data_IF_251787518842
#
_entry.id   IF_251787518842
#
_cell.length_a   1.000
_cell.length_b   1.000
_cell.length_c   1.000
_cell.angle_alpha   90.00
_cell.angle_beta   90.00
_cell.angle_gamma   90.00
#
_symmetry.space_group_name_H-M   'P 1'
#
loop_
_entity.id
_entity.type
_entity.pdbx_description
1 polymer ?
#
# COMPACT_ATOMS: atom_id res chain seq x y z
N UNK A 1 27.91 -2.91 -3.63
CA UNK A 1 28.72 -2.04 -4.25
C UNK A 1 29.60 -0.92 -3.54
N UNK A 2 30.65 -0.46 -3.39
CA UNK A 2 31.95 -0.91 -3.96
C UNK A 2 32.87 -1.25 -2.84
N UNK A 3 33.41 -2.67 -3.00
CA UNK A 3 34.88 -2.83 -2.05
C UNK A 3 36.04 -3.16 -2.65
N UNK A 4 37.08 -3.02 -2.18
CA UNK A 4 38.18 -3.53 -2.29
C UNK A 4 39.13 -2.50 -2.95
N UNK A 5 39.70 -2.10 -2.06
CA UNK A 5 41.30 -1.78 -2.13
C UNK A 5 42.22 -3.38 -2.96
N UNK A 6 43.08 -3.31 -2.89
CA UNK A 6 44.00 -4.25 -3.44
C UNK A 6 45.65 -3.50 -3.89
N UNK A 7 46.27 -3.48 -2.70
CA UNK A 7 47.54 -3.25 -3.19
C UNK A 7 48.42 -4.92 -2.70
N UNK A 8 49.03 -5.11 -4.22
CA UNK A 8 49.60 -6.85 -4.64
C UNK A 8 50.98 -6.44 -4.51
N UNK A 9 51.81 -6.81 -3.31
CA UNK A 9 52.83 -6.76 -3.14
C UNK A 9 53.54 -8.29 -4.20
N UNK A 10 54.25 -8.40 -5.28
CA UNK A 10 55.02 -9.29 -5.79
C UNK A 10 56.32 -9.22 -5.11
N UNK A 11 56.26 -10.62 -4.04
CA UNK A 11 57.03 -11.27 -4.06
C UNK A 11 57.46 -12.78 -4.74
N UNK A 12 58.82 -12.48 -6.07
CA UNK A 12 59.23 -13.92 -6.45
C UNK A 12 60.38 -14.12 -6.09
N UNK A 13 60.53 -15.35 -5.84
CA UNK A 13 62.01 -16.19 -5.35
C UNK A 13 62.31 -16.32 -6.46
N UNK A 14 63.91 -16.15 -7.34
CA UNK A 14 65.01 -17.20 -7.94
C UNK A 14 64.76 -17.82 -8.80
N UNK A 15 65.47 -17.76 -9.92
CA UNK A 15 66.56 -18.75 -10.42
C UNK A 15 66.80 -17.71 -11.39
N UNK A 16 68.46 -18.19 -11.68
CA UNK A 16 69.39 -19.37 -12.05
C UNK A 16 69.76 -19.80 -12.97
N UNK A 17 70.08 -18.62 -13.43
CA UNK A 17 70.64 -19.35 -15.65
C UNK A 17 71.96 -18.54 -15.52
N UNK A 18 72.87 -19.24 -15.37
CA UNK A 18 74.24 -18.80 -16.26
C UNK A 18 74.44 -18.54 -17.38
N UNK A 19 74.94 -17.66 -17.73
CA UNK A 19 75.59 -17.43 -19.01
C UNK A 19 76.96 -17.00 -19.25
N UNK A 20 78.00 -17.66 -19.17
CA UNK A 20 79.36 -17.68 -19.32
C UNK A 20 79.50 -17.59 -20.66
N UNK A 21 80.05 -16.28 -21.16
CA UNK A 21 80.69 -15.98 -22.19
C UNK A 21 82.35 -16.56 -22.05
N UNK A 22 82.31 -17.02 -22.81
CA UNK A 22 83.85 -17.70 -23.64
C UNK A 22 84.41 -16.45 -24.46
N UNK A 23 85.23 -15.58 -23.49
CA UNK A 23 85.89 -14.57 -23.85
C UNK A 23 87.35 -15.03 -24.26
N UNK A 24 87.70 -14.72 -25.55
CA UNK A 24 88.90 -15.48 -26.39
C UNK A 24 90.52 -15.11 -25.66
N UNK A 25 90.80 -15.87 -25.14
CA UNK A 25 91.91 -16.46 -24.38
C UNK A 25 92.98 -15.48 -25.49
N UNK A 26 93.88 -14.47 -25.31
CA UNK A 26 94.99 -14.36 -26.10
C UNK A 26 96.40 -15.08 -25.94
N UNK A 27 97.07 -15.18 -26.93
CA UNK A 27 98.04 -16.33 -26.79
C UNK A 27 99.13 -15.22 -26.00
N UNK A 28 99.42 -15.40 -24.92
CA UNK A 28 100.47 -14.68 -23.75
C UNK A 28 101.59 -15.50 -24.20
N UNK A 29 102.71 -14.92 -25.11
CA UNK A 29 104.16 -15.08 -25.29
C UNK A 29 104.98 -15.05 -23.69
N UNK A 30 105.47 -16.50 -23.46
CA UNK A 30 106.34 -16.30 -22.26
C UNK A 30 107.78 -16.69 -22.32
N UNK A 31 108.65 -15.44 -22.27
CA UNK A 31 110.38 -15.45 -21.73
C UNK A 31 110.89 -16.51 -21.30
N UNK A 32 111.76 -17.42 -21.35
CA UNK A 32 112.36 -18.64 -20.95
C UNK A 32 113.19 -18.26 -19.84
N UNK A 33 113.26 -18.30 -18.71
CA UNK A 33 114.06 -18.66 -17.53
C UNK A 33 115.36 -18.99 -17.11
N UNK A 34 115.99 -19.67 -18.38
CA UNK A 34 117.73 -20.14 -18.10
C UNK A 34 118.31 -19.29 -17.45
N UNK A 35 118.65 -19.68 -15.92
CA UNK A 35 119.60 -19.02 -15.37
C UNK A 35 121.00 -18.32 -16.19
N UNK A 36 121.88 -17.67 -16.21
CA UNK A 36 123.47 -17.46 -16.35
C UNK A 36 123.60 -17.22 -18.17
N UNK A 37 122.41 -16.66 -18.93
CA UNK A 37 122.79 -16.18 -20.11
C UNK A 37 122.48 -14.56 -19.88
N UNK A 38 123.85 -13.60 -20.25
CA UNK A 38 123.52 -12.54 -20.57
C UNK A 38 122.56 -11.90 -21.57
N UNK A 39 121.25 -11.79 -21.29
CA UNK A 39 120.45 -10.86 -21.77
C UNK A 39 119.07 -11.63 -22.37
N UNK A 40 118.92 -12.48 -21.06
CA UNK A 40 117.34 -13.79 -21.68
C UNK A 40 118.15 -14.69 -22.82
N UNK A 41 117.45 -16.18 -22.76
CA UNK A 41 117.37 -16.74 -24.01
C UNK A 41 116.34 -16.25 -24.87
N UNK A 42 116.81 -15.98 -26.41
CA UNK A 42 116.14 -15.41 -27.41
C UNK A 42 114.88 -15.64 -27.52
N UNK A 43 114.92 -17.19 -27.53
CA UNK A 43 113.41 -17.97 -27.84
C UNK A 43 112.56 -17.77 -26.73
N UNK A 44 111.12 -17.63 -27.54
CA UNK A 44 110.41 -17.15 -26.55
C UNK A 44 109.02 -18.51 -26.68
N UNK A 45 108.15 -18.82 -25.57
CA UNK A 45 107.59 -20.48 -26.08
C UNK A 45 106.44 -19.60 -25.85
N UNK A 46 106.18 -20.09 -27.38
CA UNK A 46 105.12 -19.82 -28.32
C UNK A 46 104.01 -21.12 -28.23
N UNK A 47 102.84 -21.31 -27.44
CA UNK A 47 101.67 -21.99 -27.09
C UNK A 47 101.53 -22.02 -25.82
N UNK A 48 101.00 -22.06 -24.61
CA UNK A 48 100.32 -22.91 -24.34
C UNK A 48 98.21 -22.42 -23.90
N UNK A 49 97.94 -23.18 -24.88
CA UNK A 49 96.16 -22.95 -24.93
C UNK A 49 95.80 -24.43 -23.74
N UNK A 50 96.52 -24.76 -22.53
CA UNK A 50 95.97 -25.45 -21.81
C UNK A 50 95.92 -25.00 -20.73
N UNK A 51 93.98 -25.34 -20.36
CA UNK A 51 93.28 -24.33 -19.00
C UNK A 51 93.49 -25.68 -18.08
N UNK A 52 94.46 -25.40 -17.24
CA UNK A 52 95.05 -26.64 -16.10
C UNK A 52 96.38 -26.93 -15.50
N UNK A 53 97.12 -26.92 -16.51
CA UNK A 53 98.92 -27.37 -15.87
C UNK A 53 99.50 -26.26 -15.55
N UNK A 54 100.70 -25.84 -14.89
CA UNK A 54 101.67 -25.66 -14.84
C UNK A 54 102.06 -24.77 -16.20
N UNK A 55 102.52 -23.53 -15.94
CA UNK A 55 102.71 -22.95 -16.91
C UNK A 55 104.78 -23.51 -17.41
N UNK A 56 105.02 -23.63 -18.19
CA UNK A 56 106.60 -24.04 -18.00
C UNK A 56 107.39 -23.19 -18.39
N UNK A 57 108.56 -22.99 -17.59
CA UNK A 57 109.94 -22.28 -17.18
C UNK A 57 110.92 -22.24 -18.61
N UNK A 58 111.02 -23.32 -19.12
CA UNK A 58 112.17 -23.15 -20.12
C UNK A 58 111.65 -23.47 -21.68
N UNK A 59 112.29 -23.39 -23.00
CA UNK A 59 111.77 -23.57 -23.85
C UNK A 59 112.06 -25.06 -24.62
N UNK A 60 112.84 -25.67 -23.67
CA UNK A 60 113.50 -27.24 -24.22
C UNK A 60 114.38 -27.03 -25.34
N UNK A 61 114.81 -26.23 -26.29
CA UNK A 61 115.88 -26.21 -27.05
C UNK A 61 117.37 -25.51 -26.65
N UNK A 62 117.84 -26.69 -27.34
CA UNK A 62 119.38 -26.10 -27.01
C UNK A 62 120.15 -24.97 -27.86
N UNK A 63 120.33 -24.18 -26.79
CA UNK A 63 120.69 -22.96 -27.12
C UNK A 63 122.09 -23.07 -26.72
N UNK A 64 123.51 -22.39 -27.71
CA UNK A 64 124.72 -22.83 -27.46
C UNK A 64 125.40 -24.37 -26.61
N UNK A 65 124.84 -25.21 -27.59
CA UNK A 65 125.17 -26.48 -27.01
C UNK A 65 125.23 -26.91 -25.53
N UNK A 66 123.70 -26.40 -25.24
CA UNK A 66 122.92 -26.60 -23.76
C UNK A 66 121.72 -26.81 -23.99
N UNK A 67 121.20 -28.09 -23.75
CA UNK A 67 119.82 -28.24 -23.32
C UNK A 67 119.00 -27.27 -22.32
N UNK A 68 118.08 -26.32 -22.79
CA UNK A 68 117.28 -25.35 -21.79
C UNK A 68 116.20 -26.03 -21.05
N UNK A 69 116.62 -27.18 -20.06
CA UNK A 69 115.70 -27.76 -19.38
C UNK A 69 115.24 -27.56 -17.95
N UNK A 70 115.05 -27.84 -16.85
CA UNK A 70 114.98 -27.79 -15.75
C UNK A 70 115.93 -28.24 -14.93
N UNK A 71 116.34 -29.37 -15.44
CA UNK A 71 117.86 -30.15 -15.05
C UNK A 71 118.63 -29.35 -14.98
N UNK A 72 118.65 -28.87 -16.24
CA UNK A 72 120.07 -28.29 -16.83
C UNK A 72 120.02 -27.03 -16.33
N UNK A 73 119.08 -26.04 -15.69
CA UNK A 73 119.06 -24.94 -15.08
C UNK A 73 118.92 -24.76 -14.11
N UNK A 74 118.80 -25.63 -12.99
CA UNK A 74 119.11 -26.38 -11.75
C UNK A 74 120.91 -26.56 -11.56
N UNK A 75 121.26 -26.56 -12.50
CA UNK A 75 123.16 -27.77 -12.77
C UNK A 75 123.78 -25.83 -13.12
N UNK A 76 123.08 -25.11 -13.62
CA UNK A 76 123.75 -23.92 -13.65
C UNK A 76 123.65 -23.16 -12.53
N UNK A 77 122.71 -23.20 -11.98
CA UNK A 77 122.15 -22.23 -10.58
C UNK A 77 123.01 -23.00 -9.77
N UNK A 78 123.23 -24.45 -9.42
CA UNK A 78 124.12 -24.87 -8.56
C UNK A 78 125.90 -24.52 -8.94
N UNK A 79 126.08 -23.64 -10.13
CA UNK A 79 127.51 -23.74 -10.56
C UNK A 79 128.23 -25.37 -10.89
N UNK A 80 127.62 -26.18 -11.26
CA UNK A 80 128.11 -27.23 -11.86
C UNK A 80 128.32 -27.39 -12.82
N UNK A 81 127.89 -26.49 -14.02
CA UNK A 81 127.83 -26.34 -15.32
C UNK A 81 127.72 -24.88 -15.59
N UNK A 82 129.13 -24.63 -15.94
CA UNK A 82 129.87 -23.52 -16.38
C UNK A 82 129.06 -23.59 -17.94
N UNK A 83 127.94 -22.32 -18.13
CA UNK A 83 127.71 -22.16 -19.51
C UNK A 83 129.00 -21.68 -20.28
N UNK A 84 129.32 -22.23 -21.12
CA UNK A 84 130.99 -21.51 -22.28
C UNK A 84 130.40 -20.45 -23.04
N UNK A 85 131.24 -19.43 -22.78
CA UNK A 85 131.28 -18.30 -23.61
C UNK A 85 131.02 -18.16 -24.99
N UNK A 86 130.26 -17.19 -25.59
CA UNK A 86 129.74 -17.58 -26.76
C UNK A 86 130.78 -17.59 -27.92
N UNK A 87 131.04 -18.89 -28.70
CA UNK A 87 131.86 -18.96 -29.78
C UNK A 87 133.06 -19.87 -29.55
N UNK A 88 133.07 -21.11 -28.64
CA UNK A 88 134.28 -21.94 -28.79
C UNK A 88 134.04 -23.37 -28.42
N UNK A 89 133.68 -23.75 -29.95
CA UNK A 89 133.73 -25.43 -30.41
C UNK A 89 135.44 -25.73 -30.33
N UNK A 90 135.51 -27.28 -29.68
CA UNK A 90 136.93 -27.95 -30.08
C UNK A 90 136.70 -28.97 -31.35
N UNK A 91 137.73 -28.71 -32.21
CA UNK A 91 138.16 -29.67 -33.09
C UNK A 91 139.01 -30.46 -33.46
N UNK A 92 138.62 -31.72 -33.82
CA UNK A 92 139.37 -33.31 -33.86
C UNK A 92 140.85 -33.36 -34.03
N UNK A 93 141.69 -34.16 -33.49
CA UNK A 93 142.55 -34.99 -33.62
C UNK A 93 143.47 -34.47 -35.20
N UNK A 94 144.82 -34.72 -35.18
CA UNK A 94 145.62 -35.85 -34.96
C UNK A 94 146.73 -35.74 -35.13
N UNK A 95 147.46 -36.75 -34.56
CA UNK A 95 148.95 -37.42 -34.34
C UNK A 95 149.58 -37.87 -36.18
N UNK A 96 150.47 -38.07 -35.58
CA UNK A 96 152.26 -37.54 -34.99
C UNK A 96 153.52 -37.70 -36.10
N UNK A 97 154.19 -36.66 -35.48
CA UNK A 97 156.25 -37.32 -36.60
C UNK A 97 156.83 -36.63 -35.67
N UNK A 98 157.58 -37.63 -35.44
CA UNK A 98 159.56 -37.54 -34.69
C UNK A 98 160.61 -36.67 -36.42
N UNK A 99 161.50 -36.33 -36.18
CA UNK A 99 162.98 -36.39 -35.62
C UNK A 99 163.90 -36.17 -34.99
N UNK A 100 164.51 -37.33 -33.70
CA UNK A 100 165.43 -37.99 -33.97
C UNK A 100 167.02 -36.88 -34.14
N UNK A 101 167.30 -36.66 -32.88
CA UNK A 101 169.10 -36.33 -32.89
C UNK A 101 168.89 -36.26 -30.95
N UNK A 102 169.75 -37.15 -30.59
CA UNK A 102 171.02 -38.03 -30.62
C UNK A 102 171.25 -38.69 -29.11
N UNK A 103 170.94 -40.06 -28.77
CA UNK A 103 171.62 -41.09 -29.26
C UNK A 103 172.77 -41.80 -29.04
N UNK A 104 173.44 -41.36 -28.04
CA UNK A 104 174.89 -41.93 -27.29
C UNK A 104 174.18 -42.20 -26.07
N UNK A 105 173.42 -41.54 -24.97
CA UNK A 105 173.33 -42.11 -23.67
C UNK A 105 172.30 -43.03 -23.34
N UNK A 106 171.36 -43.92 -24.75
CA UNK A 106 170.34 -44.45 -23.74
C UNK A 106 170.95 -45.67 -24.42
N UNK A 107 171.46 -46.27 -25.29
CA UNK A 107 171.29 -47.68 -25.87
C UNK A 107 171.99 -48.36 -24.05
N UNK A 108 172.53 -48.45 -23.23
CA UNK A 108 173.00 -49.21 -22.47
C UNK A 108 171.61 -49.27 -21.41
N UNK A 109 171.05 -47.87 -21.36
CA UNK A 109 169.90 -47.95 -20.22
C UNK A 109 168.27 -48.60 -20.86
N UNK A 110 168.16 -48.60 -22.44
CA UNK A 110 167.35 -49.58 -23.31
C UNK A 110 167.39 -50.83 -23.27
N UNK A 111 168.96 -51.64 -22.96
CA UNK A 111 169.17 -53.20 -23.31
C UNK A 111 168.89 -53.83 -21.72
N UNK A 112 168.20 -53.07 -20.53
CA UNK A 112 167.50 -53.20 -19.39
C UNK A 112 166.43 -53.10 -19.07
N UNK A 113 165.76 -52.00 -19.83
CA UNK A 113 164.82 -51.36 -20.03
C UNK A 113 163.99 -52.11 -21.04
N UNK A 114 164.47 -52.89 -22.27
CA UNK A 114 163.83 -53.62 -23.13
C UNK A 114 163.73 -55.00 -22.79
N UNK A 115 164.49 -55.59 -21.40
CA UNK A 115 164.47 -57.10 -21.06
C UNK A 115 162.99 -56.49 -19.81
N UNK A 116 163.22 -55.70 -19.14
CA UNK A 116 162.10 -55.34 -18.00
C UNK A 116 161.27 -55.15 -19.00
N UNK A 117 160.54 -54.25 -19.34
CA UNK A 117 159.79 -54.45 -20.35
C UNK A 117 159.10 -55.53 -21.38
N UNK A 118 159.93 -56.47 -21.49
CA UNK A 118 159.46 -57.63 -22.56
C UNK A 118 159.29 -58.26 -21.41
N UNK A 119 159.62 -58.12 -20.19
CA UNK A 119 159.06 -59.23 -18.85
C UNK A 119 157.60 -58.87 -18.59
N UNK A 120 157.60 -57.62 -18.16
CA UNK A 120 156.45 -56.88 -18.00
C UNK A 120 155.53 -56.54 -19.27
N UNK A 121 155.75 -56.73 -20.28
CA UNK A 121 154.53 -57.26 -21.35
C UNK A 121 154.25 -58.79 -21.47
N UNK A 122 154.83 -59.68 -21.31
CA UNK A 122 154.83 -61.10 -20.89
C UNK A 122 154.44 -61.34 -19.13
N UNK A 123 154.58 -60.40 -18.25
CA UNK A 123 153.61 -60.67 -17.12
C UNK A 123 152.31 -59.85 -17.44
N UNK A 124 151.88 -58.52 -18.35
CA UNK A 124 150.67 -58.28 -18.89
C UNK A 124 149.76 -59.15 -19.64
N UNK A 125 150.90 -59.62 -20.35
CA UNK A 125 149.87 -60.56 -21.72
C UNK A 125 149.56 -62.29 -20.82
N UNK A 126 150.01 -62.53 -19.76
CA UNK A 126 149.70 -63.26 -18.90
C UNK A 126 149.19 -63.14 -18.04
N UNK A 127 148.77 -61.78 -17.64
CA UNK A 127 147.60 -61.46 -16.42
C UNK A 127 146.12 -60.98 -17.35
N UNK A 128 146.43 -60.45 -18.89
CA UNK A 128 145.55 -60.86 -19.75
C UNK A 128 144.40 -61.63 -19.66
N UNK A 129 145.49 -62.95 -20.34
CA UNK A 129 145.10 -64.19 -20.48
C UNK A 129 144.41 -64.46 -19.58
N UNK A 130 144.79 -64.65 -17.96
CA UNK A 130 144.57 -65.17 -16.79
C UNK A 130 143.08 -64.39 -16.64
N UNK A 131 143.20 -63.33 -17.14
CA UNK A 131 141.99 -62.25 -17.00
C UNK A 131 140.71 -62.99 -18.04
N UNK A 132 141.39 -62.87 -18.94
CA UNK A 132 140.42 -63.62 -20.44
C UNK A 132 139.98 -64.77 -19.84
N UNK A 133 140.75 -66.06 -19.48
CA UNK A 133 140.24 -67.19 -19.33
C UNK A 133 139.40 -67.25 -17.83
N UNK A 134 139.74 -66.10 -17.01
CA UNK A 134 138.62 -65.95 -15.72
C UNK A 134 137.26 -65.55 -16.40
N UNK A 135 137.30 -64.45 -17.50
CA UNK A 135 135.99 -64.23 -18.01
C UNK A 135 135.28 -65.33 -18.98
N UNK A 136 136.14 -66.30 -19.30
CA UNK A 136 135.75 -67.30 -19.82
C UNK A 136 135.44 -67.83 -19.27
N UNK A 137 136.18 -68.32 -18.53
CA UNK A 137 135.32 -69.60 -17.32
C UNK A 137 134.49 -69.21 -16.60
N UNK A 138 134.23 -67.52 -16.50
CA UNK A 138 132.47 -66.97 -15.90
C UNK A 138 131.70 -66.93 -16.65
N UNK A 139 131.87 -66.95 -18.35
CA UNK A 139 130.67 -67.29 -19.13
C UNK A 139 130.76 -68.50 -19.54
N UNK A 140 131.25 -69.62 -19.68
CA UNK A 140 131.50 -70.68 -19.92
C UNK A 140 131.14 -72.02 -18.73
N UNK A 141 130.97 -71.28 -17.39
CA UNK A 141 130.94 -71.98 -16.18
C UNK A 141 129.52 -72.30 -16.43
N UNK A 142 128.97 -73.35 -16.17
CA UNK A 142 127.60 -74.42 -16.57
C UNK A 142 126.50 -73.46 -14.91
N UNK A 143 127.47 -73.64 -13.72
CA UNK A 143 127.33 -73.29 -12.66
C UNK A 143 126.83 -71.96 -12.12
N UNK A 144 127.53 -70.99 -13.28
CA UNK A 144 127.03 -69.85 -13.00
C UNK A 144 126.09 -69.27 -13.67
N UNK A 145 126.02 -69.60 -15.28
CA UNK A 145 124.90 -69.80 -16.15
C UNK A 145 123.57 -70.61 -15.08
N UNK A 146 123.56 -71.99 -14.30
CA UNK A 146 122.68 -72.27 -13.89
C UNK A 146 121.96 -71.37 -12.65
N UNK A 147 123.09 -70.49 -12.32
CA UNK A 147 122.41 -69.73 -10.99
C UNK A 147 121.40 -68.32 -11.71
N UNK A 148 121.86 -67.85 -12.74
CA UNK A 148 121.54 -66.88 -13.26
C UNK A 148 120.07 -67.38 -14.21
N UNK A 149 119.61 -68.32 -14.55
CA UNK A 149 118.67 -68.65 -15.13
C UNK A 149 118.00 -69.23 -14.05
N UNK A 150 118.07 -69.75 -12.82
CA UNK A 150 117.27 -70.14 -11.34
C UNK A 150 117.23 -68.94 -11.17
N UNK A 151 117.64 -67.38 -11.04
CA UNK A 151 117.55 -66.60 -10.53
C UNK A 151 116.41 -65.93 -11.13
N UNK A 152 116.56 -65.85 -12.76
CA UNK A 152 115.57 -65.33 -13.53
C UNK A 152 114.22 -66.53 -13.21
N UNK A 153 113.94 -67.34 -13.49
CA UNK A 153 113.09 -68.11 -12.74
C UNK A 153 112.17 -67.44 -11.95
N UNK A 154 113.16 -67.92 -10.65
CA UNK A 154 112.36 -67.04 -9.56
C UNK A 154 112.14 -65.17 -9.64
N UNK A 155 112.67 -64.35 -10.24
CA UNK A 155 112.34 -63.59 -10.76
C UNK A 155 111.03 -63.64 -11.85
N UNK A 156 111.08 -64.37 -12.83
CA UNK A 156 109.70 -64.65 -13.75
C UNK A 156 108.73 -65.33 -13.01
N UNK A 157 108.77 -66.16 -12.03
CA UNK A 157 107.99 -66.48 -10.83
C UNK A 157 107.51 -65.44 -9.57
N UNK A 158 108.14 -64.54 -9.41
CA UNK A 158 107.46 -63.57 -8.58
C UNK A 158 106.80 -62.68 -9.28
N UNK A 159 107.58 -62.26 -11.06
CA UNK A 159 106.52 -61.77 -11.50
C UNK A 159 105.29 -61.77 -11.96
N UNK A 160 105.17 -62.80 -12.21
CA UNK A 160 103.89 -63.81 -12.29
C UNK A 160 103.09 -63.78 -11.29
N UNK A 161 103.64 -63.97 -10.23
CA UNK A 161 102.49 -64.08 -8.90
C UNK A 161 102.08 -62.50 -8.38
N UNK A 162 102.89 -62.02 -8.52
CA UNK A 162 102.79 -60.36 -8.39
C UNK A 162 101.52 -59.90 -9.36
N UNK A 163 101.72 -60.46 -10.55
CA UNK A 163 100.91 -60.31 -11.78
C UNK A 163 99.18 -60.82 -11.60
N UNK A 164 99.55 -62.30 -11.33
CA UNK A 164 97.92 -62.93 -10.69
C UNK A 164 97.56 -62.42 -9.85
N UNK A 165 98.56 -62.24 -8.23
CA UNK A 165 97.59 -61.13 -7.26
C UNK A 165 97.26 -59.81 -7.67
N UNK A 166 97.53 -59.19 -8.66
CA UNK A 166 97.54 -57.48 -9.34
C UNK A 166 96.01 -58.05 -9.79
N UNK A 167 95.76 -58.85 -10.64
CA UNK A 167 94.60 -59.40 -11.61
C UNK A 167 93.49 -59.70 -11.02
N UNK A 168 93.73 -60.50 -9.71
CA UNK A 168 92.85 -61.08 -8.72
C UNK A 168 92.35 -59.62 -7.87
N UNK A 169 93.54 -59.04 -7.65
CA UNK A 169 92.67 -57.66 -6.81
C UNK A 169 91.78 -56.51 -7.40
N UNK A 170 92.24 -56.81 -9.28
CA UNK A 170 91.77 -55.73 -9.97
C UNK A 170 90.10 -56.24 -10.36
N UNK A 171 90.08 -57.73 -10.38
CA UNK A 171 88.98 -58.09 -10.42
C UNK A 171 87.91 -58.41 -9.12
N UNK A 172 88.46 -58.70 -7.79
CA UNK A 172 87.96 -57.78 -6.85
C UNK A 172 87.45 -56.49 -6.74
N UNK A 173 88.33 -55.53 -6.93
CA UNK A 173 87.44 -54.25 -7.34
C UNK A 173 86.11 -54.56 -8.13
N UNK A 174 86.72 -54.96 -9.42
CA UNK A 174 85.57 -54.98 -10.54
C UNK A 174 84.83 -55.20 -9.55
N UNK A 175 84.31 -56.37 -9.13
CA UNK A 175 82.88 -57.18 -8.78
C UNK A 175 82.32 -56.18 -7.39
N UNK A 176 82.96 -55.30 -6.59
CA UNK A 176 82.83 -54.56 -5.55
C UNK A 176 82.35 -53.44 -6.54
N UNK A 177 82.44 -53.16 -7.51
CA UNK A 177 82.31 -51.82 -8.16
C UNK A 177 80.85 -51.82 -8.81
N UNK A 178 80.92 -52.85 -9.59
CA UNK A 178 79.19 -53.33 -10.06
C UNK A 178 78.24 -54.03 -8.95
N UNK A 179 78.60 -54.51 -8.13
CA UNK A 179 77.83 -54.53 -6.61
C UNK A 179 77.38 -53.30 -6.29
N UNK A 180 78.09 -52.46 -6.34
CA UNK A 180 77.78 -50.86 -5.88
C UNK A 180 76.74 -50.11 -6.83
N UNK A 181 77.05 -49.88 -7.86
CA UNK A 181 76.63 -49.21 -8.97
C UNK A 181 74.63 -50.51 -9.37
N UNK A 182 75.08 -51.64 -9.19
CA UNK A 182 73.82 -52.44 -9.02
C UNK A 182 72.86 -52.05 -7.94
N UNK A 183 73.31 -51.75 -6.64
CA UNK A 183 73.02 -51.64 -5.34
C UNK A 183 72.44 -49.51 -5.33
N UNK A 184 73.62 -48.80 -6.00
CA UNK A 184 73.06 -47.59 -6.14
C UNK A 184 71.89 -47.58 -7.31
N UNK A 185 71.91 -48.40 -8.37
CA UNK A 185 70.53 -48.45 -9.39
C UNK A 185 68.94 -49.02 -8.95
N UNK A 186 69.18 -49.65 -7.66
CA UNK A 186 68.32 -50.51 -7.13
C UNK A 186 67.89 -49.44 -5.84
N UNK A 187 68.42 -48.50 -5.56
CA UNK A 187 68.20 -47.64 -4.78
C UNK A 187 67.86 -46.02 -5.23
N UNK A 188 68.29 -45.63 -6.76
CA UNK A 188 67.51 -44.81 -7.34
C UNK A 188 66.58 -45.17 -7.55
N UNK A 189 65.60 -46.96 -8.19
CA UNK A 189 64.38 -47.26 -8.45
C UNK A 189 63.86 -47.02 -7.80
N UNK A 190 63.73 -47.32 -6.48
CA UNK A 190 63.05 -47.25 -5.00
C UNK A 190 62.56 -45.90 -4.67
N UNK A 191 63.83 -45.19 -4.69
CA UNK A 191 63.79 -43.48 -4.38
C UNK A 191 62.97 -43.14 -5.04
N UNK A 192 62.82 -43.26 -6.87
CA UNK A 192 62.08 -42.84 -8.10
C UNK A 192 60.62 -43.35 -7.71
N UNK A 193 60.17 -44.69 -7.51
CA UNK A 193 59.12 -45.08 -7.19
C UNK A 193 58.13 -44.34 -5.85
N UNK A 194 59.03 -44.21 -4.72
CA UNK A 194 58.40 -43.55 -3.47
C UNK A 194 58.31 -42.15 -4.13
N UNK A 195 59.04 -41.60 -4.50
CA UNK A 195 58.84 -40.04 -5.31
C UNK A 195 57.29 -40.19 -5.94
N UNK A 196 57.35 -40.60 -7.44
CA UNK A 196 56.08 -40.94 -8.40
C UNK A 196 54.95 -41.66 -6.81
N UNK A 197 55.03 -42.05 -5.67
CA UNK A 197 53.81 -42.56 -5.09
C UNK A 197 53.62 -41.26 -4.40
N UNK A 198 54.77 -40.45 -3.69
CA UNK A 198 54.60 -39.33 -3.22
C UNK A 198 53.61 -38.10 -3.44
N UNK A 199 54.26 -38.14 -5.55
CA UNK A 199 53.40 -37.19 -6.22
C UNK A 199 52.18 -37.30 -6.56
N UNK A 200 51.41 -38.72 -6.59
CA UNK A 200 50.28 -39.18 -6.37
C UNK A 200 49.11 -38.91 -5.55
N UNK A 201 50.21 -39.30 -4.29
CA UNK A 201 49.29 -38.61 -2.73
C UNK A 201 49.03 -37.26 -3.01
N UNK A 202 49.86 -36.59 -3.48
CA UNK A 202 49.64 -35.02 -3.70
C UNK A 202 48.60 -34.35 -4.35
N UNK A 203 48.87 -35.14 -5.77
CA UNK A 203 47.36 -34.72 -6.15
C UNK A 203 46.22 -35.23 -6.08
N UNK A 204 45.76 -36.12 -5.51
CA UNK A 204 44.82 -37.05 -4.49
C UNK A 204 44.32 -35.81 -3.53
N UNK A 205 45.25 -35.41 -2.77
CA UNK A 205 44.89 -34.42 -1.63
C UNK A 205 44.54 -33.27 -2.07
N UNK A 206 45.56 -32.47 -2.88
CA UNK A 206 45.06 -31.52 -4.11
C UNK A 206 43.10 -32.01 -4.53
N UNK A 207 43.20 -32.98 -5.02
CA UNK A 207 41.92 -33.00 -5.58
C UNK A 207 40.96 -32.66 -4.62
N UNK A 208 41.22 -33.55 -3.47
CA UNK A 208 40.19 -33.81 -2.24
C UNK A 208 40.11 -32.24 -2.43
N UNK A 209 41.08 -31.47 -1.71
CA UNK A 209 40.93 -30.11 -0.86
C UNK A 209 40.28 -28.97 -1.58
N UNK A 210 40.23 -29.30 -3.18
CA UNK A 210 39.48 -28.35 -4.14
C UNK A 210 37.92 -28.77 -4.36
N UNK A 211 37.74 -30.52 -3.93
CA UNK A 211 36.41 -31.05 -4.01
C UNK A 211 35.72 -30.36 -3.13
N UNK A 212 36.22 -30.45 -1.20
CA UNK A 212 35.99 -29.75 -0.37
C UNK A 212 36.06 -28.41 -0.40
N UNK A 213 36.77 -27.54 -1.32
CA UNK A 213 36.46 -25.74 -1.71
C UNK A 213 35.10 -25.70 -2.33
N UNK A 214 35.07 -26.38 -2.89
CA UNK A 214 33.71 -26.35 -3.84
C UNK A 214 32.16 -26.97 -3.07
N UNK A 215 31.91 -27.85 -2.11
CA UNK A 215 31.44 -28.42 -1.11
C UNK A 215 30.82 -26.83 -0.28
N UNK A 216 32.29 -26.38 0.25
CA UNK A 216 31.94 -25.43 1.44
C UNK A 216 31.32 -24.21 0.66
N UNK A 217 31.91 -23.68 -0.69
CA UNK A 217 31.96 -22.47 -1.33
C UNK A 217 29.55 -22.90 -2.11
N UNK A 218 29.58 -23.84 -2.01
CA UNK A 218 28.22 -24.33 -2.50
C UNK A 218 27.14 -24.28 -1.25
N UNK A 219 27.77 -24.58 -0.15
CA UNK A 219 26.93 -24.37 0.87
C UNK A 219 26.95 -22.89 1.72
N UNK A 220 27.90 -22.09 1.38
CA UNK A 220 27.62 -20.85 1.86
C UNK A 220 26.33 -20.59 0.35
N UNK A 221 26.65 -20.47 -0.21
CA UNK A 221 25.61 -19.95 -1.58
C UNK A 221 23.90 -20.65 -1.20
N UNK A 222 24.00 -21.42 -0.77
CA UNK A 222 22.96 -22.16 0.13
C UNK A 222 22.27 -21.05 1.23
N UNK A 223 23.58 -21.15 2.48
CA UNK A 223 22.83 -19.98 3.28
C UNK A 223 22.74 -18.90 3.09
N UNK A 224 23.48 -18.14 1.58
CA UNK A 224 23.16 -16.89 1.85
C UNK A 224 21.40 -16.84 0.89
N UNK A 225 21.52 -17.54 0.34
CA UNK A 225 19.78 -17.94 -0.38
C UNK A 225 18.78 -18.20 0.68
N UNK A 226 19.26 -18.70 1.82
CA UNK A 226 18.35 -18.95 2.62
C UNK A 226 17.98 -17.62 3.57
N UNK A 227 19.30 -17.13 3.55
CA UNK A 227 18.96 -15.33 4.22
C UNK A 227 17.85 -14.75 3.42
N UNK A 228 18.30 -14.70 2.06
CA UNK A 228 17.63 -13.76 1.59
C UNK A 228 16.49 -14.31 1.62
N UNK A 229 15.93 -15.53 1.42
CA UNK A 229 13.78 -16.26 1.32
C UNK A 229 13.81 -15.73 2.93
N UNK A 230 14.51 -15.85 4.11
CA UNK A 230 14.11 -15.01 5.21
C UNK A 230 14.04 -13.80 5.30
N UNK A 231 14.47 -13.18 5.03
CA UNK A 231 14.14 -11.58 4.86
C UNK A 231 13.21 -10.94 3.87
N UNK A 232 13.21 -11.81 2.80
CA UNK A 232 12.18 -11.54 1.92
C UNK A 232 10.28 -11.87 2.73
N UNK A 233 10.27 -13.15 3.48
CA UNK A 233 9.21 -13.74 4.29
C UNK A 233 9.24 -12.98 5.47
N UNK A 234 10.17 -12.26 5.78
CA UNK A 234 9.95 -11.07 7.32
C UNK A 234 9.48 -9.75 6.61
N UNK A 235 9.95 -9.29 5.22
CA UNK A 235 9.51 -8.00 4.75
C UNK A 235 7.56 -8.57 4.28
N UNK A 236 7.17 -9.45 4.15
CA UNK A 236 6.03 -10.33 3.48
C UNK A 236 5.02 -9.99 5.03
N UNK A 237 6.01 -10.84 6.06
CA UNK A 237 5.55 -10.76 7.15
C UNK A 237 4.42 -9.52 7.62
N UNK A 238 5.66 -8.31 7.38
CA UNK A 238 5.59 -7.28 8.12
C UNK A 238 4.52 -6.57 7.16
N UNK A 239 4.22 -6.48 5.78
CA UNK A 239 3.36 -5.99 5.08
C UNK A 239 2.20 -6.55 4.87
N UNK A 240 1.80 -8.06 5.90
CA UNK A 240 0.50 -8.63 5.70
C UNK A 240 0.18 -8.16 7.20
N UNK A 241 1.00 -7.38 7.80
CA UNK A 241 0.51 -7.18 9.44
C UNK A 241 -0.15 -5.69 9.15
N UNK A 242 0.98 -4.88 8.71
CA UNK A 242 0.06 -3.16 8.28
C UNK A 242 -1.22 -3.77 7.49
N UNK A 243 -1.30 -4.71 6.51
CA UNK A 243 -2.64 -4.63 5.87
C UNK A 243 -4.09 -4.94 6.82
N UNK A 244 -3.42 -5.79 7.77
CA UNK A 244 -4.09 -6.32 8.99
C UNK A 244 -4.78 -4.76 9.49
N UNK A 245 -3.82 -4.17 10.20
CA UNK A 245 -4.27 -3.22 11.23
C UNK A 245 -5.11 -2.10 10.32
N UNK A 246 -4.69 -1.72 8.44
CA UNK A 246 -5.78 -1.38 7.63
C UNK A 246 -7.37 -2.09 7.81
N UNK A 247 -7.02 -3.19 7.50
CA UNK A 247 -8.78 -3.67 7.92
C UNK A 247 -9.20 -3.56 8.95
N UNK A 248 -8.52 -3.53 10.41
CA UNK A 248 -9.11 -3.44 11.65
C UNK A 248 -9.49 -1.96 11.75
N UNK A 249 -9.01 -1.00 11.15
CA UNK A 249 -9.34 0.24 11.29
C UNK A 249 -10.29 0.42 10.14
N UNK A 250 -10.35 0.01 9.40
CA UNK A 250 -11.30 0.30 8.08
C UNK A 250 -13.22 -0.58 8.56
N UNK A 251 -12.86 -1.49 8.86
CA UNK A 251 -13.62 -2.01 9.89
C UNK A 251 -14.49 -1.56 11.01
N UNK A 252 -13.38 -0.54 12.04
CA UNK A 252 -14.08 0.04 12.84
C UNK A 252 -14.67 1.56 12.31
N UNK A 253 -13.97 2.07 11.39
CA UNK A 253 -14.80 3.51 10.62
C UNK A 253 -16.42 2.51 10.39
N UNK A 254 -16.14 1.50 9.70
CA UNK A 254 -17.53 1.23 8.94
C UNK A 254 -18.69 0.83 9.88
N UNK A 255 -18.05 0.49 11.25
CA UNK A 255 -18.89 -0.10 12.63
C UNK A 255 -19.47 1.42 13.02
N UNK A 256 -18.68 2.16 13.00
CA UNK A 256 -19.25 3.71 13.62
C UNK A 256 -19.61 4.46 12.88
N UNK A 257 -19.79 4.60 11.37
CA UNK A 257 -20.69 4.79 10.37
C UNK A 257 -22.07 4.20 10.34
N UNK A 258 -21.83 2.64 10.19
CA UNK A 258 -23.19 2.01 10.82
C UNK A 258 -24.43 3.09 11.87
N UNK A 259 -23.37 2.57 13.05
CA UNK A 259 -23.92 3.28 14.14
C UNK A 259 -24.93 4.72 13.91
N UNK A 260 -24.11 5.35 13.44
CA UNK A 260 -24.54 7.00 13.03
C UNK A 260 -25.57 6.55 12.14
N UNK A 261 -25.71 5.67 10.86
CA UNK A 261 -26.72 5.76 10.08
C UNK A 261 -28.39 5.28 10.87
N UNK A 262 -27.78 3.95 11.87
CA UNK A 262 -29.17 3.68 12.33
C UNK A 262 -29.61 4.43 13.66
N UNK A 263 -28.75 5.81 14.09
CA UNK A 263 -29.70 6.57 15.05
C UNK A 263 -29.94 7.75 14.01
N UNK A 264 -29.48 8.33 13.12
CA UNK A 264 -30.16 9.04 12.06
C UNK A 264 -31.62 8.37 11.66
N UNK A 265 -31.57 6.86 11.42
CA UNK A 265 -32.96 6.62 11.28
C UNK A 265 -33.74 6.03 11.91
N UNK A 266 -33.09 6.13 13.68
CA UNK A 266 -34.15 6.29 14.47
C UNK A 266 -34.71 7.13 14.79
N UNK A 267 -34.50 8.48 14.65
CA UNK A 267 -34.85 10.41 14.74
C UNK A 267 -35.38 10.44 13.56
N UNK A 268 -35.32 9.80 12.57
CA UNK A 268 -36.05 10.34 11.48
C UNK A 268 -37.61 9.50 11.34
N UNK A 269 -37.24 8.22 12.18
CA UNK A 269 -38.39 7.09 12.98
C UNK A 269 -39.30 8.43 13.36
N UNK A 270 -39.01 8.76 14.10
CA UNK A 270 -39.20 9.64 15.79
C UNK A 270 -39.86 10.82 14.92
N UNK A 271 -39.27 11.40 14.31
CA UNK A 271 -39.91 13.01 13.57
C UNK A 271 -41.31 12.78 12.70
N UNK A 272 -41.09 11.54 11.86
CA UNK A 272 -42.53 11.10 11.19
C UNK A 272 -43.67 10.87 12.01
N UNK A 273 -43.10 10.06 12.97
CA UNK A 273 -44.37 9.78 13.91
C UNK A 273 -44.80 11.19 14.27
N UNK A 274 -43.89 11.98 14.79
CA UNK A 274 -44.29 13.03 15.57
C UNK A 274 -45.17 14.06 14.33
N UNK A 275 -44.96 14.35 13.11
CA UNK A 275 -45.44 14.99 11.92
C UNK A 275 -46.81 13.96 11.62
N UNK A 276 -47.09 12.95 11.88
CA UNK A 276 -48.43 11.53 11.47
C UNK A 276 -49.01 12.46 12.58
N UNK A 277 -48.51 12.37 13.89
CA UNK A 277 -49.39 12.73 15.27
C UNK A 277 -50.20 14.32 15.00
N UNK A 278 -49.26 15.18 14.41
CA UNK A 278 -49.71 16.53 14.19
C UNK A 278 -50.67 16.63 13.28
N UNK A 279 -50.38 15.78 11.95
CA UNK A 279 -51.47 15.68 10.81
C UNK A 279 -52.30 15.08 11.21
N UNK A 280 -52.76 14.56 11.91
CA UNK A 280 -53.61 13.51 12.98
C UNK A 280 -54.71 15.14 13.75
N UNK A 281 -53.87 15.57 14.40
CA UNK A 281 -54.63 16.70 14.83
C UNK A 281 -54.74 17.57 14.38
N UNK A 282 -54.73 17.87 13.39
CA UNK A 282 -54.93 18.79 12.44
C UNK A 282 -56.08 18.73 11.28
N UNK A 283 -56.13 17.28 11.44
CA UNK A 283 -57.17 16.95 10.94
C UNK A 283 -58.23 16.94 11.48
N UNK A 284 -58.42 16.45 12.88
CA UNK A 284 -59.61 16.48 13.87
C UNK A 284 -59.84 18.33 14.19
N UNK A 285 -58.74 19.37 14.25
CA UNK A 285 -59.39 20.66 14.91
C UNK A 285 -59.72 20.95 13.30
N UNK A 286 -59.39 20.52 12.35
CA UNK A 286 -60.57 20.92 10.65
C UNK A 286 -61.50 20.38 10.73
N UNK A 287 -61.75 19.02 10.94
CA UNK A 287 -63.07 18.49 10.95
C UNK A 287 -64.08 19.07 12.05
N UNK A 288 -63.58 19.37 13.34
CA UNK A 288 -64.32 19.92 14.44
C UNK A 288 -65.03 21.35 13.83
N UNK A 289 -63.59 22.09 13.20
CA UNK A 289 -64.20 23.39 12.99
C UNK A 289 -65.36 23.37 11.35
N UNK A 290 -65.12 22.67 10.81
CA UNK A 290 -66.38 22.36 9.92
C UNK A 290 -67.47 21.88 10.61
N UNK A 291 -67.57 21.28 11.34
CA UNK A 291 -69.06 20.89 12.17
C UNK A 291 -69.33 21.81 12.68
N UNK A 292 -68.63 23.15 13.59
CA UNK A 292 -68.84 24.25 14.33
C UNK A 292 -69.60 25.41 13.45
N UNK A 293 -68.60 25.91 11.77
CA UNK A 293 -69.28 25.82 11.59
C UNK A 293 -70.70 26.49 10.47
N UNK A 294 -71.03 24.46 10.53
CA UNK A 294 -72.25 23.87 9.86
C UNK A 294 -73.15 24.09 11.24
N UNK A 295 -73.47 23.86 12.38
CA UNK A 295 -73.89 24.80 13.27
C UNK A 295 -74.01 25.98 13.17
N UNK A 296 -73.13 26.87 13.04
CA UNK A 296 -73.13 28.49 13.04
C UNK A 296 -74.21 28.82 11.89
N UNK A 297 -73.90 28.22 10.60
CA UNK A 297 -75.07 28.51 9.79
C UNK A 297 -76.19 28.01 9.73
N UNK A 298 -76.46 26.82 10.47
CA UNK A 298 -78.20 26.13 11.13
C UNK A 298 -78.64 27.35 11.75
N UNK A 299 -77.86 27.69 12.66
CA UNK A 299 -78.25 28.80 13.99
C UNK A 299 -78.38 30.15 12.72
N UNK A 300 -77.39 30.41 11.88
CA UNK A 300 -77.79 31.65 11.18
C UNK A 300 -79.24 31.70 10.68
N UNK A 301 -79.72 30.81 9.56
CA UNK A 301 -80.94 30.34 9.05
C UNK A 301 -81.59 30.50 9.80
N UNK A 302 -81.51 29.69 11.02
CA UNK A 302 -82.68 29.44 12.27
C UNK A 302 -83.18 30.77 12.47
N UNK A 303 -82.25 31.31 12.68
CA UNK A 303 -81.95 33.16 13.33
C UNK A 303 -83.12 33.80 12.12
N UNK A 304 -82.33 33.71 11.12
CA UNK A 304 -82.96 34.77 9.60
C UNK A 304 -84.77 34.20 9.60
N UNK A 305 -85.21 33.02 9.77
CA UNK A 305 -86.44 32.49 9.49
C UNK A 305 -87.25 33.20 10.34
N UNK A 306 -86.65 33.04 11.82
CA UNK A 306 -87.43 33.56 13.04
C UNK A 306 -87.65 35.01 13.01
N UNK A 307 -86.60 35.95 12.23
CA UNK A 307 -86.65 37.24 11.81
C UNK A 307 -87.78 37.68 10.77
N UNK A 308 -87.63 36.76 9.58
CA UNK A 308 -88.49 36.80 9.05
C UNK A 308 -90.35 36.43 9.01
N UNK A 309 -90.51 35.52 9.78
CA UNK A 309 -91.39 35.17 10.47
C UNK A 309 -91.94 36.40 11.30
N UNK A 310 -91.34 37.07 12.17
CA UNK A 310 -91.83 38.23 13.30
C UNK A 310 -92.25 39.09 12.26
N UNK A 311 -91.08 39.21 11.55
CA UNK A 311 -91.44 40.60 9.99
C UNK A 311 -93.09 40.21 10.07
N UNK A 312 -93.52 39.23 9.16
CA UNK A 312 -94.64 38.90 9.17
C UNK A 312 -95.92 38.78 9.83
N UNK A 313 -95.62 38.69 11.53
CA UNK A 313 -96.36 38.89 12.19
C UNK A 313 -96.63 40.29 12.98
N UNK A 314 -95.43 41.44 12.71
CA UNK A 314 -95.48 42.40 13.04
C UNK A 314 -96.68 43.08 11.34
N UNK A 315 -95.97 42.88 10.31
CA UNK A 315 -97.07 43.70 9.36
C UNK A 315 -98.58 42.90 9.48
N UNK A 316 -98.63 42.02 9.90
CA UNK A 316 -99.86 41.27 10.14
C UNK A 316 -100.72 41.97 11.13
N UNK A 317 -99.95 42.15 12.46
CA UNK A 317 -100.28 43.19 13.14
C UNK A 317 -100.93 43.97 13.48
N UNK A 318 -99.91 45.24 11.78
CA UNK A 318 -100.25 46.15 11.67
C UNK A 318 -101.62 46.75 11.08
N UNK A 319 -101.52 45.98 9.56
CA UNK A 319 -103.38 45.64 8.87
C UNK A 319 -103.87 45.27 10.07
N UNK A 320 -104.02 44.25 11.10
CA UNK A 320 -105.13 43.86 11.69
C UNK A 320 -105.30 45.45 12.63
N UNK A 321 -104.04 46.00 13.00
CA UNK A 321 -104.84 47.57 13.93
C UNK A 321 -105.56 48.25 12.88
N UNK A 322 -104.89 48.35 11.34
CA UNK A 322 -105.41 49.36 10.56
C UNK A 322 -106.73 49.56 10.45
N UNK A 323 -107.58 47.68 10.67
CA UNK A 323 -108.73 47.42 9.76
C UNK A 323 -109.13 47.52 11.44
N UNK A 324 -109.22 47.24 12.73
CA UNK A 324 -109.99 47.42 13.80
C UNK A 324 -110.06 49.44 13.82
N UNK A 325 -108.98 50.07 13.41
CA UNK A 325 -108.90 51.30 13.36
C UNK A 325 -109.72 51.67 12.35
N UNK A 326 -110.59 51.18 11.10
CA UNK A 326 -111.12 51.47 10.66
C UNK A 326 -112.80 51.06 10.62
N UNK A 327 -112.78 50.19 11.73
CA UNK A 327 -113.96 49.50 12.58
C UNK A 327 -114.43 50.13 12.90
N UNK A 328 -113.38 50.85 14.19
CA UNK A 328 -113.99 52.07 14.96
C UNK A 328 -114.35 53.40 14.70
N UNK A 329 -113.80 53.49 13.44
CA UNK A 329 -114.15 54.54 12.87
C UNK A 329 -114.95 54.97 12.27
N UNK A 330 -115.74 53.48 11.59
CA UNK A 330 -117.14 53.52 11.12
C UNK A 330 -118.03 53.11 11.90
N UNK A 331 -117.37 52.38 13.16
CA UNK A 331 -118.73 52.03 14.32
C UNK A 331 -119.03 53.79 14.75
N UNK A 332 -117.94 54.51 15.32
CA UNK A 332 -118.31 56.23 15.67
C UNK A 332 -119.16 56.48 15.00
N UNK A 333 -118.96 57.02 13.55
CA UNK A 333 -119.62 57.33 12.18
C UNK A 333 -121.30 56.66 12.63
N UNK A 334 -121.16 55.54 13.07
CA UNK A 334 -122.34 55.06 13.04
C UNK A 334 -123.33 55.84 14.41
N UNK A 335 -122.55 55.49 15.28
CA UNK A 335 -123.16 56.22 16.38
C UNK A 335 -123.29 57.96 16.12
N UNK A 336 -122.41 58.68 15.84
CA UNK A 336 -122.90 59.84 15.46
C UNK A 336 -123.95 60.38 14.35
N UNK A 337 -124.45 58.89 13.83
CA UNK A 337 -125.85 58.91 12.87
C UNK A 337 -126.76 59.08 13.75
N UNK A 338 -126.55 57.68 14.12
CA UNK A 338 -127.45 57.42 15.43
C UNK A 338 -127.84 58.38 16.40
N UNK A 339 -127.07 59.00 16.65
CA UNK A 339 -127.04 60.10 17.35
C UNK A 339 -127.50 61.62 17.17
N UNK A 340 -127.54 61.77 15.82
CA UNK A 340 -128.36 63.03 15.24
C UNK A 340 -129.37 62.30 14.59
N UNK A 341 -129.93 61.24 14.20
CA UNK A 341 -131.53 60.21 13.98
C UNK A 341 -132.18 60.41 16.06
N UNK A 342 -131.36 60.21 16.41
CA UNK A 342 -132.10 60.39 17.89
C UNK A 342 -132.41 62.00 18.08
N UNK A 343 -131.55 62.37 17.78
CA UNK A 343 -131.29 63.92 18.15
C UNK A 343 -132.94 64.48 17.19
N UNK A 344 -133.35 63.94 16.06
CA UNK A 344 -134.16 64.39 15.14
C UNK A 344 -135.33 63.75 15.70
N UNK A 345 -135.30 62.70 15.90
CA UNK A 345 -136.88 61.97 16.76
C UNK A 345 -136.71 62.45 18.17
N UNK A 346 -135.85 62.90 19.46
CA UNK A 346 -136.46 63.79 20.06
C UNK A 346 -137.30 64.85 19.75
N UNK A 347 -136.56 65.52 18.68
CA UNK A 347 -137.32 67.23 18.58
C UNK A 347 -138.44 66.82 17.70
N UNK A 348 -138.56 65.76 16.67
CA UNK A 348 -140.35 65.30 16.24
C UNK A 348 -141.23 65.23 17.66
N UNK A 349 -140.47 64.49 18.53
CA UNK A 349 -141.58 63.84 19.89
C UNK A 349 -141.56 65.39 20.29
N UNK A 350 -140.67 66.49 20.47
CA UNK A 350 -140.83 67.58 21.36
C UNK A 350 -142.13 68.15 20.50
N UNK A 351 -142.16 68.30 19.11
CA UNK A 351 -142.87 69.23 18.33
C UNK A 351 -144.25 67.90 18.67
N UNK A 352 -144.24 66.80 18.64
CA UNK A 352 -145.63 66.15 18.34
C UNK A 352 -146.35 66.29 19.94
N UNK A 353 -145.30 66.14 20.93
CA UNK A 353 -145.47 66.65 22.06
C UNK A 353 -146.05 68.06 22.34
N UNK A 354 -145.44 69.47 21.96
CA UNK A 354 -146.37 70.36 22.00
C UNK A 354 -147.50 70.58 20.89
N UNK A 355 -147.52 70.15 20.01
CA UNK A 355 -148.93 69.70 19.23
C UNK A 355 -149.81 69.20 20.14
N UNK A 356 -149.45 68.24 20.80
CA UNK A 356 -150.48 67.67 21.62
C UNK A 356 -150.81 68.44 22.63
N UNK A 357 -150.12 69.33 23.30
CA UNK A 357 -150.61 70.12 24.22
C UNK A 357 -151.44 71.20 23.49
N UNK A 358 -151.22 71.28 22.87
CA UNK A 358 -151.82 72.89 21.84
C UNK A 358 -153.06 72.36 21.68
N UNK A 359 -153.17 70.80 21.19
CA UNK A 359 -154.28 70.40 20.40
C UNK A 359 -155.36 70.48 22.00
N UNK A 360 -154.76 69.69 23.31
CA UNK A 360 -155.66 69.58 24.46
C UNK A 360 -155.76 71.20 24.83
N UNK A 361 -155.15 71.98 24.86
CA UNK A 361 -155.32 73.69 25.22
C UNK A 361 -156.22 74.51 24.68
N UNK A 362 -156.85 73.88 23.18
CA UNK A 362 -157.57 74.16 22.24
C UNK A 362 -158.74 73.16 22.79
N UNK A 363 -158.57 72.05 23.05
CA UNK A 363 -159.96 71.12 23.54
C UNK A 363 -160.34 71.89 25.06
N UNK A 364 -159.71 72.04 26.04
CA UNK A 364 -159.69 72.42 27.21
C UNK A 364 -160.58 74.36 26.91
N UNK A 365 -160.41 74.43 25.35
CA UNK A 365 -161.23 76.20 25.40
C UNK A 365 -162.30 76.01 25.06
N UNK A 366 -162.33 74.65 23.86
CA UNK A 366 -163.56 74.77 23.40
C UNK A 366 -164.28 74.08 24.74
N UNK A 367 -164.00 73.14 25.94
CA UNK A 367 -164.99 72.50 26.42
C UNK A 367 -165.69 73.74 27.79
N UNK A 368 -164.58 74.67 27.66
CA UNK A 368 -164.91 75.98 28.88
C UNK A 368 -165.77 76.50 28.14
N UNK A 369 -165.73 76.82 27.13
CA UNK A 369 -166.89 77.92 25.96
C UNK A 369 -168.00 76.79 26.05
N UNK A 370 -168.06 75.99 25.75
CA UNK A 370 -169.50 74.91 25.84
C UNK A 370 -169.99 74.69 27.22
N UNK A 371 -168.90 74.98 27.79
CA UNK A 371 -169.72 75.08 29.60
C UNK A 371 -170.23 76.45 29.84
N UNK A 372 -169.82 77.45 29.40
CA UNK A 372 -170.25 78.55 29.67
C UNK A 372 -171.76 78.86 28.91
N UNK A 373 -171.74 78.42 27.90
CA UNK A 373 -172.92 78.27 27.11
C UNK A 373 -174.47 77.05 27.34
N UNK A 374 -173.88 76.17 27.78
CA UNK A 374 -174.51 75.24 28.96
C UNK A 374 -174.89 75.56 30.15
N UNK A 375 -173.99 76.11 30.79
CA UNK A 375 -174.41 76.82 31.85
C UNK A 375 -175.38 78.26 31.83
N UNK A 376 -175.50 79.14 30.96
CA UNK A 376 -176.39 79.98 30.06
C UNK A 376 -177.77 79.24 29.97
N UNK A 377 -177.74 78.73 29.07
CA UNK A 377 -178.99 77.41 28.99
C UNK A 377 -179.63 77.35 30.04
N UNK A 378 -179.08 76.45 30.98
CA UNK A 378 -179.72 76.30 32.66
C UNK A 378 -180.25 77.63 33.41
N UNK A 379 -179.23 78.24 33.30
CA UNK A 379 -179.75 79.88 34.28
C UNK A 379 -180.89 80.21 33.58
N UNK A 380 -181.06 80.34 32.28
CA UNK A 380 -182.44 80.56 31.50
C UNK A 380 -183.77 79.90 31.47
N UNK A 381 -183.15 78.50 31.42
CA UNK A 381 -184.33 77.73 31.84
C UNK A 381 -184.84 77.53 33.43
N UNK A 382 -183.48 77.76 34.27
CA UNK A 382 -183.64 78.05 36.18
C UNK A 382 -185.18 79.06 35.85
N UNK A 383 -184.69 80.57 35.73
CA UNK A 383 -185.37 81.78 35.39
C UNK A 383 -186.80 81.03 35.05
N UNK A 384 -187.07 80.39 33.99
CA UNK A 384 -188.39 79.84 33.61
C UNK A 384 -189.33 78.87 34.49
N UNK A 385 -188.52 78.49 35.54
CA UNK A 385 -188.91 77.25 36.14
C UNK A 385 -189.24 78.34 37.40
N UNK A 386 -188.65 79.16 37.60
CA UNK A 386 -189.09 80.23 38.77
C UNK A 386 -189.87 80.97 38.73
N UNK A 387 -190.45 81.38 37.39
CA UNK A 387 -191.88 81.79 36.70
C UNK A 387 -193.24 80.92 37.09
N UNK A 388 -192.76 79.60 36.48
CA UNK A 388 -193.71 78.78 36.03
C UNK A 388 -194.20 78.94 37.74
N UNK A 389 -193.26 78.23 38.68
CA UNK A 389 -193.89 77.89 40.49
C UNK A 389 -194.38 78.87 40.85
N UNK A 390 -194.17 80.60 40.64
CA UNK A 390 -195.00 81.55 41.09
C UNK A 390 -196.24 81.50 40.67
N UNK A 391 -196.54 81.17 39.15
CA UNK A 391 -197.79 81.15 38.78
C UNK A 391 -198.50 79.88 38.96
N UNK A 392 -198.17 78.52 39.68
CA UNK A 392 -198.47 77.53 39.99
C UNK A 392 -199.04 77.89 41.40
N UNK A 393 -198.33 78.71 42.59
CA UNK A 393 -198.61 78.52 43.78
C UNK A 393 -199.70 79.84 43.79
N UNK A 394 -200.02 80.76 42.40
CA UNK A 394 -201.17 81.18 42.78
C UNK A 394 -202.40 80.31 42.47
N UNK A 395 -202.24 79.61 41.06
CA UNK A 395 -203.51 78.87 40.99
C UNK A 395 -204.29 77.91 41.58
N UNK A 396 -202.98 77.29 42.68
CA UNK A 396 -203.78 76.55 43.40
C UNK A 396 -204.91 76.67 44.67
N UNK A 397 -205.59 77.63 44.60
CA UNK A 397 -205.92 78.12 45.36
C UNK A 397 -207.63 77.68 45.48
N UNK A 398 -208.29 77.64 43.65
CA UNK A 398 -209.09 77.45 43.51
C UNK A 398 -209.38 75.96 42.57
N UNK A 399 -209.88 74.84 42.88
CA UNK A 399 -210.70 73.76 41.64
C UNK A 399 -209.93 72.72 40.99
N UNK A 400 -210.37 71.29 41.54
CA UNK A 400 -210.09 69.98 41.39
C UNK A 400 -211.08 69.69 39.46
N UNK A 401 -211.02 68.82 39.33
CA UNK A 401 -209.97 67.85 39.38
C UNK A 401 -209.59 66.98 37.62
N UNK A 402 -209.23 66.23 37.50
CA UNK A 402 -209.22 65.04 35.86
C UNK A 402 -207.72 64.05 35.79
N UNK A 403 -207.76 63.40 34.68
CA UNK A 403 -206.97 61.75 34.78
C UNK A 403 -206.45 61.96 33.23
N UNK A 404 -205.58 60.43 33.42
CA UNK A 404 -205.44 59.58 32.30
C UNK A 404 -204.44 59.61 31.35
N UNK A 405 -203.43 58.43 31.04
CA UNK A 405 -202.94 57.47 30.04
C UNK A 405 -201.58 58.13 29.17
N UNK A 406 -201.34 57.23 28.78
CA UNK A 406 -200.02 57.06 27.72
C UNK A 406 -198.77 57.84 27.42
N UNK A 407 -197.99 57.33 26.54
CA UNK A 407 -197.63 56.10 25.72
C UNK A 407 -196.14 56.70 24.78
N UNK A 408 -195.55 55.34 24.48
CA UNK A 408 -194.35 55.36 23.34
C UNK A 408 -193.20 56.07 23.27
N UNK A 409 -192.88 55.32 22.87
CA UNK A 409 -190.76 55.51 22.53
C UNK A 409 -190.27 56.16 21.55
N UNK A 410 -189.35 56.35 20.78
CA UNK A 410 -188.83 55.54 20.31
C UNK A 410 -186.84 55.36 19.82
N UNK A 411 -186.29 54.46 19.50
CA UNK A 411 -185.39 53.96 18.24
C UNK A 411 -184.10 54.55 18.23
N UNK A 412 -183.01 53.84 17.91
CA UNK A 412 -181.87 53.85 17.54
C UNK A 412 -181.48 54.97 16.32
N UNK A 413 -180.14 55.01 15.53
CA UNK A 413 -179.35 54.11 14.85
C UNK A 413 -177.80 53.97 15.02
N UNK A 414 -177.33 52.62 14.59
CA UNK A 414 -176.91 52.36 13.57
C UNK A 414 -175.83 52.82 12.72
N UNK A 415 -174.84 52.04 12.55
CA UNK A 415 -173.65 51.40 11.40
C UNK A 415 -172.92 52.85 10.81
N UNK A 416 -171.80 52.95 10.38
CA UNK A 416 -170.89 52.27 9.08
C UNK A 416 -169.70 52.57 9.16
N UNK A 417 -168.65 51.41 8.71
CA UNK A 417 -168.16 50.93 7.30
C UNK A 417 -167.02 52.29 7.01
N UNK A 418 -165.80 51.94 6.80
CA UNK A 418 -165.24 51.47 5.72
C UNK A 418 -163.72 51.86 5.74
N UNK A 419 -162.58 51.01 4.71
CA UNK A 419 -162.45 50.10 4.22
C UNK A 419 -161.71 50.42 3.58
N UNK A 420 -160.35 49.09 3.11
CA UNK A 420 -159.01 49.25 2.45
C UNK A 420 -158.02 49.98 2.74
N UNK A 421 -157.12 49.39 1.99
CA UNK A 421 -156.01 48.57 1.40
C UNK A 421 -154.61 48.19 1.78
N UNK A 422 -154.31 46.95 1.63
CA UNK A 422 -153.64 46.11 0.16
C UNK A 422 -152.44 46.55 0.59
N UNK A 423 -151.27 45.36 -0.59
CA UNK A 423 -151.23 43.94 -0.61
C UNK A 423 -150.14 42.99 -0.84
N UNK A 424 -150.39 41.92 -1.34
CA UNK A 424 -149.21 41.14 -1.80
C UNK A 424 -148.13 41.24 -0.77
N UNK A 425 -147.39 39.96 -0.86
CA UNK A 425 -147.00 38.40 -1.65
C UNK A 425 -145.50 38.85 -2.01
N UNK A 426 -144.96 37.90 -2.62
CA UNK A 426 -144.62 36.45 -2.21
C UNK A 426 -144.20 35.87 -2.31
N UNK A 427 -143.95 34.46 -2.08
CA UNK A 427 -142.69 33.14 -2.63
C UNK A 427 -141.74 33.48 -2.48
N UNK A 428 -140.38 33.11 -2.35
CA UNK A 428 -140.56 31.89 -1.91
C UNK A 428 -139.05 30.73 -2.50
N UNK A 429 -138.58 29.88 -2.32
CA UNK A 429 -137.84 29.14 -2.74
C UNK A 429 -136.58 29.03 -2.68
N UNK A 430 -135.09 28.53 -2.88
CA UNK A 430 -135.56 26.89 -2.60
C UNK A 430 -133.77 26.73 -2.83
N UNK A 431 -133.37 25.24 -2.31
CA UNK A 431 -132.25 24.68 -2.34
C UNK A 431 -130.94 25.39 -2.48
N UNK A 432 -129.59 25.17 -2.09
CA UNK A 432 -128.74 23.82 -1.83
C UNK A 432 -127.58 24.25 -1.36
N UNK A 433 -126.43 23.31 -0.30
CA UNK A 433 -126.42 21.64 -0.58
C UNK A 433 -125.23 21.93 0.66
N UNK A 434 -124.99 20.51 0.94
CA UNK A 434 -124.47 19.85 1.72
C UNK A 434 -122.92 19.29 1.31
N UNK A 435 -122.10 18.69 2.16
CA UNK A 435 -121.32 18.93 2.85
C UNK A 435 -119.95 18.15 2.57
N UNK A 436 -118.80 17.25 3.31
CA UNK A 436 -118.04 17.47 4.15
C UNK A 436 -116.56 17.04 4.45
N UNK A 437 -116.00 16.54 4.94
CA UNK A 437 -114.04 16.28 4.95
C UNK A 437 -113.59 17.44 5.57
N UNK A 438 -112.06 17.50 5.86
CA UNK A 438 -111.94 16.34 6.73
C UNK A 438 -110.39 16.78 7.72
N UNK A 439 -109.97 16.15 8.47
CA UNK A 439 -108.59 16.43 9.01
C UNK A 439 -107.67 15.93 8.54
N UNK A 440 -106.13 16.91 9.08
CA UNK A 440 -104.96 16.37 8.19
C UNK A 440 -103.73 17.23 9.38
N UNK A 441 -103.41 17.54 10.08
CA UNK A 441 -102.20 16.82 10.45
C UNK A 441 -102.18 16.24 11.76
#
# INVERSE_FOLDING_TARGET
MLGMSEGEQTRDHGSGADGGGVAGAGLERIACQMPGIPGGCPHVIEQYAGTGGRKPKYCGQTVDGVPHTRYTALRVREGKLTLPAPGSGPDHEPAPVRPVSYARASIEALGGELRDQLAAHQTWAADFAARLDQQLATATDPDAAAAEITAAHRDARTRIDAAEAARDDAATRARAAETATRAATTAQAEAEAAAETALAEADDAAAEAEHARAERDQARQQHDQVLADRDQLQQQLEATRTRLVEAEHTRDEVETARARLAEDLEQTRTELEQLRAAHEQITAERDQARTELAAARDQAESQQRRAATAEHDRDTATAAREELRAERDQARERAEQAAREAGEARTAQAVAEAQNEALTRQLAHDIATERAHAQQRLDDQAARYDQQIIELRTQLATGPPEPARGEAAPVTPRRRRASRSGGRSPEGTDTTQKPPEQPQE
#
